data_IF_244529015258
#
_entry.id   IF_244529015258
#
_cell.length_a   1.000
_cell.length_b   1.000
_cell.length_c   1.000
_cell.angle_alpha   90.00
_cell.angle_beta   90.00
_cell.angle_gamma   90.00
#
_symmetry.space_group_name_H-M   'P 1'
#
loop_
_entity.id
_entity.type
_entity.pdbx_description
1 polymer ?
#
# COMPACT_ATOMS: atom_id res chain seq x y z
N UNK A 1 -37.17 10.31 4.89
CA UNK A 1 -35.46 9.97 4.53
C UNK A 1 -35.11 11.35 4.81
N UNK A 2 -34.34 12.09 5.55
CA UNK A 2 -34.07 13.66 5.85
C UNK A 2 -32.95 13.70 4.52
N UNK A 3 -32.70 15.22 3.59
CA UNK A 3 -32.24 15.25 3.01
C UNK A 3 -30.50 15.00 3.09
N UNK A 4 -30.05 14.90 4.30
CA UNK A 4 -28.53 15.13 4.77
C UNK A 4 -28.75 13.65 5.11
N UNK A 5 -28.98 12.76 5.08
CA UNK A 5 -29.36 11.30 5.22
C UNK A 5 -28.67 10.80 3.85
N UNK A 6 -29.82 10.97 2.72
CA UNK A 6 -30.04 10.82 1.55
C UNK A 6 -28.64 10.86 1.02
N UNK A 7 -28.07 12.51 1.18
CA UNK A 7 -27.05 13.02 0.54
C UNK A 7 -25.43 11.86 1.17
N UNK A 8 -25.53 11.67 2.48
CA UNK A 8 -24.53 10.62 3.16
C UNK A 8 -24.55 9.39 2.83
N UNK A 9 -25.79 8.64 2.37
CA UNK A 9 -26.01 7.34 1.98
C UNK A 9 -25.61 7.32 0.41
N UNK A 10 -25.93 8.41 -0.56
CA UNK A 10 -25.60 8.55 -1.94
C UNK A 10 -23.95 8.75 -2.02
N UNK A 11 -23.06 9.27 -0.91
CA UNK A 11 -22.53 9.48 -0.68
C UNK A 11 -21.24 8.26 -1.01
N UNK A 12 -21.73 7.52 0.40
CA UNK A 12 -20.80 6.05 0.67
C UNK A 12 -21.15 5.05 -0.45
N UNK A 13 -22.40 4.97 -0.49
CA UNK A 13 -22.63 3.96 -2.01
C UNK A 13 -22.84 4.37 -3.45
N UNK A 14 -21.92 5.62 -3.75
CA UNK A 14 -21.58 6.24 -4.89
C UNK A 14 -22.40 6.60 -6.33
N UNK A 15 -23.57 7.01 -5.53
CA UNK A 15 -24.72 7.02 -6.60
C UNK A 15 -24.60 8.58 -6.84
N UNK A 16 -23.35 8.36 -7.96
CA UNK A 16 -22.68 9.03 -8.57
C UNK A 16 -23.48 10.69 -9.81
N UNK A 17 -24.90 10.43 -9.61
CA UNK A 17 -25.36 10.82 -10.88
C UNK A 17 -26.69 11.46 -9.64
N UNK A 18 -26.87 10.94 -8.66
CA UNK A 18 -27.75 11.43 -6.96
C UNK A 18 -27.05 12.82 -6.50
N UNK A 19 -25.43 12.32 -6.14
CA UNK A 19 -25.00 13.50 -5.68
C UNK A 19 -24.94 14.71 -5.91
N UNK A 20 -25.29 15.40 -6.93
CA UNK A 20 -24.91 16.59 -7.24
C UNK A 20 -26.08 17.12 -7.22
N UNK A 21 -27.34 16.62 -7.85
CA UNK A 21 -28.59 16.84 -7.11
C UNK A 21 -28.90 16.42 -6.20
N UNK A 22 -28.67 16.27 -4.97
CA UNK A 22 -28.73 16.01 -3.47
C UNK A 22 -27.94 17.21 -2.82
N UNK A 23 -26.67 17.44 -3.68
CA UNK A 23 -26.35 18.80 -3.18
C UNK A 23 -26.58 20.28 -2.98
N UNK A 24 -27.14 20.43 -4.50
CA UNK A 24 -27.75 21.49 -4.89
C UNK A 24 -28.68 21.48 -4.15
N UNK A 25 -30.06 20.29 -3.65
CA UNK A 25 -30.96 20.35 -2.81
C UNK A 25 -30.38 20.75 -1.36
N UNK A 26 -29.65 20.20 -1.02
CA UNK A 26 -28.53 20.77 0.21
C UNK A 26 -28.66 22.10 0.25
N UNK A 27 -27.91 22.79 -0.58
CA UNK A 27 -27.69 23.95 -0.64
C UNK A 27 -28.94 25.03 -0.51
N UNK A 28 -29.71 24.68 -1.86
CA UNK A 28 -31.35 25.52 -1.63
C UNK A 28 -32.20 25.61 0.06
N UNK A 29 -31.49 24.56 0.97
CA UNK A 29 -32.14 24.41 2.14
C UNK A 29 -30.83 25.13 3.26
N UNK A 30 -30.12 25.55 2.89
CA UNK A 30 -29.25 26.07 3.89
C UNK A 30 -28.06 25.15 4.20
N UNK A 31 -28.30 24.00 4.28
CA UNK A 31 -27.67 22.48 4.99
C UNK A 31 -26.12 22.22 4.28
N UNK A 32 -25.79 23.41 3.97
CA UNK A 32 -24.37 22.59 3.39
C UNK A 32 -23.46 22.98 4.45
N UNK A 33 -23.28 24.14 5.40
CA UNK A 33 -22.31 24.45 6.41
C UNK A 33 -21.87 23.48 7.21
N UNK A 34 -22.17 22.37 7.35
CA UNK A 34 -21.70 21.41 8.14
C UNK A 34 -20.76 20.71 7.49
N UNK A 35 -20.74 20.73 6.34
CA UNK A 35 -19.75 20.17 5.17
C UNK A 35 -18.37 20.75 4.15
N UNK A 36 -18.73 22.14 4.94
CA UNK A 36 -17.78 23.46 4.03
C UNK A 36 -16.48 23.63 5.40
N UNK A 37 -16.61 23.08 6.72
CA UNK A 37 -15.34 23.07 7.51
C UNK A 37 -14.69 21.75 7.44
N UNK A 38 -13.83 21.99 7.74
CA UNK A 38 -12.81 20.55 8.39
C UNK A 38 -14.04 19.69 9.02
N UNK A 39 -13.82 18.29 7.98
CA UNK A 39 -14.88 17.55 8.58
C UNK A 39 -14.52 16.69 9.69
N UNK A 40 -15.17 17.02 10.81
CA UNK A 40 -14.30 16.23 11.94
C UNK A 40 -14.63 14.93 12.32
N UNK A 41 -14.05 14.09 12.85
CA UNK A 41 -13.71 12.92 13.16
C UNK A 41 -14.70 12.15 14.12
N UNK A 42 -15.88 12.05 13.24
CA UNK A 42 -17.20 11.53 13.50
C UNK A 42 -17.43 10.41 12.40
N UNK A 43 -17.24 8.78 12.71
CA UNK A 43 -17.70 7.81 11.49
C UNK A 43 -18.62 8.67 9.83
N UNK A 44 -17.34 9.63 9.35
CA UNK A 44 -18.01 10.18 8.32
C UNK A 44 -18.07 8.91 7.51
N UNK A 45 -18.71 8.80 6.46
CA UNK A 45 -18.77 8.16 5.53
C UNK A 45 -17.85 7.89 4.74
N UNK A 46 -16.77 7.12 4.18
CA UNK A 46 -15.46 7.16 3.76
C UNK A 46 -14.96 8.04 2.57
N UNK A 47 -16.44 8.07 1.34
CA UNK A 47 -16.53 8.49 0.23
C UNK A 47 -17.11 10.42 0.64
N UNK A 48 -17.69 10.35 1.66
CA UNK A 48 -17.98 12.22 1.77
C UNK A 48 -17.14 12.87 1.55
N UNK A 49 -16.03 12.96 2.40
CA UNK A 49 -14.87 13.96 1.81
C UNK A 49 -14.35 14.14 0.50
N UNK A 50 -14.48 12.79 -0.29
CA UNK A 50 -14.16 12.98 -1.37
C UNK A 50 -15.38 14.13 -2.51
N UNK A 51 -16.21 13.56 -2.53
CA UNK A 51 -17.66 14.18 -2.89
C UNK A 51 -18.11 15.40 -2.58
N UNK A 52 -17.52 15.96 -1.39
CA UNK A 52 -18.08 17.70 -1.12
C UNK A 52 -16.32 18.03 -1.86
N UNK A 53 -15.59 17.77 -1.42
CA UNK A 53 -14.27 18.42 -2.19
C UNK A 53 -14.20 18.61 -3.60
N UNK A 54 -15.02 17.16 -4.37
CA UNK A 54 -15.05 16.99 -6.00
C UNK A 54 -15.87 18.58 -6.32
N UNK A 55 -17.09 18.54 -5.73
CA UNK A 55 -18.10 19.49 -6.03
C UNK A 55 -17.40 20.80 -5.71
N UNK A 56 -17.05 20.90 -4.66
CA UNK A 56 -16.40 22.34 -4.04
C UNK A 56 -15.32 22.69 -5.20
N UNK A 57 -14.67 21.97 -5.54
CA UNK A 57 -13.80 22.15 -7.03
C UNK A 57 -14.15 22.77 -8.33
N UNK A 58 -15.77 22.00 -8.05
CA UNK A 58 -16.16 22.82 -9.49
C UNK A 58 -16.22 21.16 -10.60
N UNK A 59 -16.05 20.36 -10.10
CA UNK A 59 -16.24 18.81 -10.89
C UNK A 59 -15.89 18.89 -12.02
N UNK A 60 -14.17 19.49 -12.66
CA UNK A 60 -13.54 19.58 -13.20
C UNK A 60 -13.37 18.72 -14.01
N UNK A 61 -12.80 17.73 -13.60
CA UNK A 61 -12.59 16.20 -14.35
C UNK A 61 -13.88 15.31 -13.60
N UNK A 62 -14.36 14.09 -14.63
CA UNK A 62 -15.24 12.82 -14.03
C UNK A 62 -14.90 12.44 -12.64
N UNK A 63 -15.71 12.19 -12.02
CA UNK A 63 -15.40 11.76 -10.42
C UNK A 63 -14.83 10.36 -10.26
N UNK A 64 -15.06 9.66 -11.54
CA UNK A 64 -13.65 8.33 -11.30
C UNK A 64 -12.18 8.37 -11.46
N UNK A 65 -12.10 9.48 -12.21
CA UNK A 65 -10.61 9.87 -12.25
C UNK A 65 -10.39 10.36 -11.03
N UNK A 66 -11.09 11.73 -10.67
CA UNK A 66 -10.99 12.18 -8.97
C UNK A 66 -10.97 11.21 -8.36
N UNK A 67 -11.80 10.59 -8.09
CA UNK A 67 -11.88 9.06 -7.04
C UNK A 67 -10.90 8.48 -6.98
N UNK A 68 -9.86 8.20 -8.26
CA UNK A 68 -8.77 7.61 -8.31
C UNK A 68 -7.65 8.03 -7.65
N UNK A 69 -7.72 9.90 -7.99
CA UNK A 69 -6.34 10.75 -6.76
C UNK A 69 -6.53 10.87 -5.49
N UNK A 70 -7.81 10.86 -5.31
CA UNK A 70 -8.69 10.96 -3.82
C UNK A 70 -8.03 9.62 -3.05
N UNK A 71 -8.73 8.28 -3.81
CA UNK A 71 -9.05 6.89 -2.99
C UNK A 71 -7.02 6.59 -2.91
N UNK A 72 -6.28 6.70 -3.92
CA UNK A 72 -5.02 6.54 -3.94
C UNK A 72 -4.15 7.01 -2.59
N UNK A 73 -3.97 8.50 -2.12
CA UNK A 73 -3.40 8.55 -0.85
C UNK A 73 -3.92 8.26 0.28
N UNK A 74 -5.73 8.05 0.41
CA UNK A 74 -6.02 7.76 1.68
C UNK A 74 -6.10 6.19 1.78
N UNK A 75 -6.24 5.18 0.66
CA UNK A 75 -5.78 4.07 0.91
C UNK A 75 -4.58 3.89 1.54
N UNK A 76 -3.19 4.79 1.29
CA UNK A 76 -2.00 4.46 1.60
C UNK A 76 -2.11 4.91 3.05
N UNK A 77 -2.77 5.98 3.64
CA UNK A 77 -2.34 6.02 4.67
C UNK A 77 -3.02 5.61 5.41
N UNK A 78 -4.20 4.73 5.27
CA UNK A 78 -5.27 4.15 6.09
C UNK A 78 -4.54 2.53 6.73
N UNK A 79 -3.50 2.71 7.88
CA UNK A 79 -2.95 1.35 8.58
C UNK A 79 -4.01 0.15 8.63
N UNK A 80 -5.52 0.27 8.49
CA UNK A 80 -6.24 -0.89 8.63
C UNK A 80 -6.68 -1.24 7.15
N UNK A 81 -6.37 -0.90 6.33
CA UNK A 81 -6.69 -1.58 4.52
C UNK A 81 -5.15 -2.44 4.37
N UNK A 82 -5.78 -3.42 4.06
CA UNK A 82 -4.42 -4.49 3.75
C UNK A 82 -4.67 -4.38 2.16
N UNK A 83 -3.96 -3.91 1.33
CA UNK A 83 -4.42 -4.45 -0.47
C UNK A 83 -4.57 -5.40 -0.13
N UNK A 84 -5.33 -6.65 -1.01
CA UNK A 84 -5.37 -7.73 -1.01
C UNK A 84 -5.23 -8.05 -2.53
N UNK A 85 -4.74 -9.09 -2.74
CA UNK A 85 -4.26 -9.90 -4.60
C UNK A 85 -5.16 -9.62 -5.22
N UNK A 86 -6.27 -9.96 -4.57
CA UNK A 86 -7.93 -9.68 -5.39
C UNK A 86 -7.70 -8.46 -6.17
N UNK A 87 -7.70 -7.51 -5.26
CA UNK A 87 -7.74 -6.00 -5.47
C UNK A 87 -6.91 -5.26 -6.17
N UNK A 88 -5.68 -5.79 -6.26
CA UNK A 88 -4.27 -5.42 -7.23
C UNK A 88 -4.53 -5.97 -8.22
N UNK A 89 -5.06 -7.38 -8.73
CA UNK A 89 -5.17 -7.54 -10.44
C UNK A 89 -6.16 -6.99 -10.76
N UNK A 90 -7.23 -6.46 -10.40
CA UNK A 90 -8.03 -5.49 -11.10
C UNK A 90 -7.98 -3.66 -11.57
N UNK A 91 -6.95 -3.31 -10.97
CA UNK A 91 -6.00 -1.99 -10.81
C UNK A 91 -5.82 -2.24 -12.45
N UNK A 92 -5.95 -1.10 -12.99
CA UNK A 92 -5.11 -0.59 -14.37
C UNK A 92 -3.80 -0.36 -14.11
N UNK A 93 -2.57 -0.74 -15.33
CA UNK A 93 -1.17 -0.64 -15.36
C UNK A 93 -1.21 0.53 -14.74
N UNK A 94 -1.70 1.77 -15.16
CA UNK A 94 -1.02 3.07 -14.35
C UNK A 94 -1.16 3.15 -12.63
N UNK A 95 -2.13 2.73 -12.49
CA UNK A 95 -2.93 2.93 -10.94
C UNK A 95 -1.74 1.89 -10.33
N UNK A 96 -1.50 0.57 -10.82
CA UNK A 96 -0.68 -0.32 -10.21
C UNK A 96 0.77 0.40 -10.03
N UNK A 97 1.66 1.31 -11.21
CA UNK A 97 2.79 1.72 -10.93
C UNK A 97 2.61 2.91 -9.45
N UNK A 98 1.81 3.18 -9.15
CA UNK A 98 2.14 4.50 -7.74
C UNK A 98 1.42 3.48 -6.85
N UNK A 99 1.41 2.52 -6.67
CA UNK A 99 1.41 1.25 -5.24
C UNK A 99 2.40 0.45 -5.39
N UNK A 100 3.39 0.42 -6.53
CA UNK A 100 4.56 -0.89 -6.27
C UNK A 100 5.43 -0.16 -5.15
N UNK A 101 5.53 0.97 -5.15
CA UNK A 101 6.56 1.50 -3.77
C UNK A 101 5.97 1.11 -3.00
N UNK A 102 4.99 0.92 -2.54
CA UNK A 102 4.65 0.97 -1.13
C UNK A 102 3.70 -0.54 -0.86
N UNK A 103 3.95 -1.84 -1.93
CA UNK A 103 3.64 -3.11 -1.54
C UNK A 103 3.55 -3.46 -0.39
N UNK A 104 4.95 -3.02 0.07
CA UNK A 104 5.60 -4.04 1.43
C UNK A 104 5.00 -3.63 2.84
N UNK A 105 4.69 -2.57 2.52
CA UNK A 105 3.68 -1.86 4.01
C UNK A 105 2.09 -1.83 3.40
N UNK A 106 1.52 -2.09 2.43
CA UNK A 106 0.23 -2.10 1.90
C UNK A 106 -0.50 -3.62 2.16
N UNK A 107 0.26 -4.60 1.90
CA UNK A 107 0.28 -5.84 1.67
C UNK A 107 0.14 -6.87 3.02
N UNK A 108 -0.32 -7.81 3.54
CA UNK A 108 -0.05 -9.09 3.84
C UNK A 108 1.25 -9.62 3.50
N UNK A 109 1.83 -10.64 4.22
CA UNK A 109 3.13 -11.35 3.82
C UNK A 109 2.15 -12.11 2.55
N UNK A 110 1.39 -12.42 2.55
CA UNK A 110 0.63 -13.41 1.38
C UNK A 110 0.11 -12.70 0.55
N UNK A 111 -0.53 -11.61 0.57
CA UNK A 111 -0.60 -10.90 -0.79
C UNK A 111 0.47 -10.08 -1.11
N UNK A 112 1.28 -10.11 -0.73
CA UNK A 112 2.54 -9.32 -1.15
C UNK A 112 3.33 -10.17 -2.22
N UNK A 113 3.48 -11.31 -1.78
CA UNK A 113 3.92 -12.74 -2.27
C UNK A 113 3.00 -13.01 -3.74
N UNK A 114 1.48 -12.83 -3.65
CA UNK A 114 1.03 -13.12 -4.81
C UNK A 114 1.32 -11.96 -5.39
N UNK A 115 0.85 -10.76 -5.03
CA UNK A 115 0.91 -9.73 -6.05
C UNK A 115 2.61 -9.69 -6.82
N UNK A 116 3.64 -10.06 -5.67
CA UNK A 116 5.30 -9.98 -6.26
C UNK A 116 4.93 -11.12 -7.99
N UNK A 117 4.44 -12.34 -7.45
CA UNK A 117 4.37 -13.28 -8.68
C UNK A 117 3.18 -13.12 -10.24
N UNK A 118 2.37 -12.46 -10.35
CA UNK A 118 1.38 -11.43 -11.10
C UNK A 118 2.41 -10.46 -11.68
N UNK A 119 3.59 -9.56 -11.07
CA UNK A 119 4.37 -8.21 -11.54
C UNK A 119 5.20 -8.97 -12.88
N UNK A 120 4.96 -7.85 -13.92
CA UNK A 120 6.38 -7.96 -14.61
C UNK A 120 7.50 -8.24 -13.69
N UNK A 121 8.61 -8.20 -15.00
CA UNK A 121 10.15 -8.09 -14.26
C UNK A 121 10.24 -6.85 -13.74
N UNK A 122 10.11 -6.11 -14.90
CA UNK A 122 10.46 -4.17 -14.44
C UNK A 122 9.55 -3.79 -13.57
N UNK A 123 7.90 -4.58 -13.03
CA UNK A 123 7.70 -4.23 -12.36
C UNK A 123 8.09 -4.57 -10.61
N UNK A 124 8.61 -5.73 -10.72
CA UNK A 124 9.27 -6.31 -9.70
C UNK A 124 10.63 -5.51 -9.65
N UNK A 125 11.57 -5.33 -10.61
CA UNK A 125 12.72 -4.22 -9.75
C UNK A 125 12.21 -3.08 -9.55
N UNK A 126 11.28 -2.37 -9.83
CA UNK A 126 10.80 -1.09 -8.82
C UNK A 126 10.38 -1.40 -7.51
N UNK A 127 9.47 -2.48 -7.22
CA UNK A 127 9.29 -2.69 -5.93
C UNK A 127 11.04 -3.20 -5.03
N UNK A 128 11.89 -3.80 -5.56
CA UNK A 128 12.96 -4.25 -5.31
C UNK A 128 13.33 -2.83 -4.60
N UNK A 129 13.12 -1.71 -5.79
CA UNK A 129 14.00 -0.72 -5.13
C UNK A 129 13.23 -0.25 -4.28
N UNK A 130 12.17 -0.21 -3.52
CA UNK A 130 11.53 0.65 -2.66
C UNK A 130 11.04 -0.29 -1.50
N UNK A 131 10.79 -1.56 -1.73
CA UNK A 131 10.51 -2.61 -0.88
C UNK A 131 11.34 -3.63 -0.29
N UNK A 132 12.92 -3.70 -0.38
CA UNK A 132 13.89 -5.01 -0.61
C UNK A 132 13.93 -5.28 0.75
N UNK A 133 13.95 -4.48 1.81
CA UNK A 133 13.43 -5.43 3.24
C UNK A 133 12.54 -6.25 3.05
N UNK A 134 11.29 -5.69 2.83
CA UNK A 134 9.99 -6.54 3.16
C UNK A 134 9.98 -7.41 2.39
N UNK A 135 10.32 -7.56 0.64
CA UNK A 135 10.76 -8.23 0.04
C UNK A 135 11.84 -9.88 0.49
N UNK A 136 12.52 -9.59 1.35
CA UNK A 136 13.76 -10.32 1.58
C UNK A 136 13.12 -10.97 2.84
N UNK A 137 12.34 -10.30 4.04
CA UNK A 137 11.43 -10.56 5.10
C UNK A 137 10.33 -11.58 4.54
N UNK A 138 9.83 -11.16 3.37
CA UNK A 138 8.52 -12.22 3.17
C UNK A 138 9.43 -13.84 2.54
N UNK A 139 10.27 -13.98 2.18
CA UNK A 139 11.57 -15.12 2.09
C UNK A 139 12.00 -15.66 2.91
N UNK A 140 12.38 -15.39 4.14
CA UNK A 140 12.96 -15.97 5.67
C UNK A 140 11.52 -16.58 6.04
N UNK A 141 10.25 -16.37 5.42
CA UNK A 141 8.88 -17.16 6.08
C UNK A 141 9.00 -18.93 5.22
N UNK A 142 8.47 -19.60 6.12
CA UNK A 142 7.93 -20.95 4.79
C UNK A 142 7.33 -21.15 4.38
N UNK A 143 7.10 -20.93 2.94
CA UNK A 143 8.55 -22.33 2.53
C UNK A 143 9.34 -21.61 1.70
N UNK A 144 9.17 -20.00 1.71
CA UNK A 144 9.99 -19.31 0.77
C UNK A 144 11.70 -19.44 1.09
N UNK A 145 11.86 -19.63 2.55
CA UNK A 145 13.10 -19.57 3.26
C UNK A 145 14.84 -20.16 2.45
N UNK A 146 14.25 -21.21 1.61
CA UNK A 146 15.28 -21.85 0.45
C UNK A 146 15.10 -21.27 -0.54
N UNK A 147 14.77 -20.34 -0.63
CA UNK A 147 14.77 -19.16 -2.04
C UNK A 147 15.68 -18.01 -2.03
N UNK A 148 15.76 -17.79 -0.20
CA UNK A 148 16.15 -16.69 0.37
C UNK A 148 17.76 -15.86 -0.49
N UNK A 149 18.66 -17.21 -0.22
CA UNK A 149 19.39 -16.61 -0.97
C UNK A 149 20.10 -15.98 -2.48
N UNK A 150 18.77 -16.72 -3.27
CA UNK A 150 18.26 -16.43 -4.36
C UNK A 150 18.15 -15.04 -4.94
N UNK A 151 17.25 -14.96 -4.03
CA UNK A 151 16.17 -13.42 -3.65
C UNK A 151 17.54 -12.24 -3.24
N UNK A 152 18.54 -12.91 -2.53
CA UNK A 152 19.23 -11.55 -2.09
C UNK A 152 19.91 -11.03 -2.90
N UNK A 153 20.91 -12.64 -3.85
CA UNK A 153 21.91 -12.10 -4.87
C UNK A 153 21.05 -11.14 -6.21
N UNK A 154 19.85 -10.92 -5.86
CA UNK A 154 19.00 -10.15 -6.50
C UNK A 154 18.59 -8.43 -6.56
N UNK A 155 18.66 -8.94 -5.00
CA UNK A 155 18.54 -7.39 -4.14
C UNK A 155 19.90 -6.65 -3.62
N UNK A 156 21.08 -7.14 -4.00
CA UNK A 156 22.45 -6.44 -3.78
C UNK A 156 22.71 -5.18 -4.42
N UNK A 157 22.05 -4.85 -5.34
CA UNK A 157 22.55 -3.54 -5.39
C UNK A 157 20.49 -2.84 -5.40
N UNK A 158 20.20 -2.83 -4.32
CA UNK A 158 19.15 -2.05 -4.25
C UNK A 158 18.97 -2.08 -2.45
N UNK A 159 20.10 -2.64 -1.70
CA UNK A 159 20.35 -2.54 -0.47
C UNK A 159 21.25 -1.30 -0.05
N UNK A 160 20.90 -0.73 0.70
CA UNK A 160 22.09 -0.08 1.37
C UNK A 160 22.27 -0.58 2.76
N UNK A 161 23.61 -0.22 3.18
CA UNK A 161 24.08 -0.68 4.73
C UNK A 161 22.93 -0.87 5.96
N UNK A 162 22.33 0.28 5.80
CA UNK A 162 21.38 0.44 7.05
C UNK A 162 20.17 -1.25 6.50
N UNK A 163 19.58 -1.31 5.19
CA UNK A 163 18.99 -2.25 5.13
C UNK A 163 19.53 -3.46 5.44
N UNK A 164 20.98 -3.68 4.81
CA UNK A 164 21.51 -5.05 5.12
C UNK A 164 21.65 -5.45 6.38
N UNK A 165 21.95 -4.32 7.76
CA UNK A 165 21.90 -4.83 8.81
C UNK A 165 20.87 -5.24 9.57
N UNK A 166 19.43 -4.46 9.29
CA UNK A 166 18.30 -4.76 9.37
C UNK A 166 17.85 -6.54 8.97
N UNK A 167 18.08 -6.70 7.74
CA UNK A 167 18.34 -8.02 7.08
C UNK A 167 18.82 -9.35 8.07
N UNK A 168 19.96 -8.85 8.17
CA UNK A 168 21.13 -9.70 8.77
C UNK A 168 20.34 -9.68 10.17
N UNK A 169 19.85 -8.40 10.98
CA UNK A 169 19.58 -8.84 12.48
C UNK A 169 18.02 -10.03 12.39
N UNK A 170 17.18 -9.40 11.15
CA UNK A 170 16.28 -10.33 11.26
C UNK A 170 15.80 -11.83 11.06
N UNK A 171 17.32 -11.83 10.21
CA UNK A 171 17.45 -13.95 10.26
C UNK A 171 18.40 -14.14 11.65
N UNK A 172 18.95 -13.30 11.97
CA UNK A 172 19.48 -13.60 13.63
C UNK A 172 18.56 -13.87 14.95
N UNK A 173 17.68 -12.86 14.52
CA UNK A 173 16.16 -13.26 15.17
C UNK A 173 15.29 -14.44 15.26
N UNK A 174 15.49 -14.90 14.09
CA UNK A 174 15.09 -16.00 13.84
C UNK A 174 15.49 -17.50 13.94
N UNK A 175 16.59 -17.25 14.83
CA UNK A 175 17.58 -18.64 15.00
C UNK A 175 17.10 -19.89 16.04
N UNK A 176 15.96 -19.34 16.80
CA UNK A 176 15.12 -20.09 17.50
C UNK A 176 14.04 -21.04 16.57
N UNK A 177 13.64 -20.83 15.32
CA UNK A 177 12.46 -21.18 14.48
C UNK A 177 12.95 -22.64 14.09
N UNK A 178 12.39 -23.58 14.62
CA UNK A 178 12.67 -24.91 14.01
C UNK A 178 11.92 -25.38 12.77
N UNK A 179 11.37 -24.42 11.73
CA UNK A 179 11.15 -24.73 10.07
C UNK A 179 12.42 -24.35 9.32
N UNK A 180 13.57 -23.74 10.05
CA UNK A 180 14.14 -23.83 9.21
C UNK A 180 15.81 -23.28 9.56
N UNK A 181 16.94 -23.29 9.19
CA UNK A 181 18.22 -23.01 9.54
C UNK A 181 18.78 -21.68 9.62
N UNK A 182 17.76 -21.10 9.98
CA UNK A 182 18.22 -19.55 9.97
C UNK A 182 19.88 -19.06 10.48
N UNK A 183 20.58 -19.97 11.32
CA UNK A 183 21.61 -19.72 11.40
C UNK A 183 22.92 -19.89 10.34
N UNK A 184 22.21 -20.88 9.82
CA UNK A 184 23.04 -21.17 8.37
C UNK A 184 22.42 -19.77 7.52
N UNK A 185 21.40 -19.47 7.19
CA UNK A 185 21.10 -18.84 6.12
C UNK A 185 21.91 -17.02 6.58
N UNK A 186 21.95 -17.00 7.89
CA UNK A 186 22.24 -15.59 8.43
C UNK A 186 23.58 -15.57 8.28
N UNK A 187 24.53 -16.91 7.96
CA UNK A 187 25.89 -16.65 7.59
C UNK A 187 26.09 -16.54 6.45
N UNK A 188 25.67 -17.49 5.64
CA UNK A 188 25.53 -17.52 4.20
C UNK A 188 25.37 -16.52 3.07
N UNK A 189 24.10 -15.57 3.79
CA UNK A 189 23.83 -14.19 3.08
C UNK A 189 25.13 -12.96 3.73
N UNK A 190 25.43 -13.33 5.11
CA UNK A 190 26.94 -12.39 5.16
C UNK A 190 28.01 -13.10 4.61
N UNK A 191 27.85 -13.99 3.94
CA UNK A 191 29.27 -14.73 3.14
C UNK A 191 28.70 -13.85 2.08
N UNK A 192 28.00 -13.93 1.30
CA UNK A 192 27.79 -13.82 -0.09
C UNK A 192 27.88 -12.46 -0.32
N UNK A 193 27.55 -11.23 0.90
CA UNK A 193 27.44 -10.01 0.67
C UNK A 193 28.70 -9.36 0.21
N UNK A 194 28.77 -7.77 -0.95
CA UNK A 194 29.50 -7.31 -1.34
C UNK A 194 30.71 -6.83 -0.19
N UNK A 195 31.73 -6.89 -0.81
CA UNK A 195 32.81 -6.39 0.65
C UNK A 195 32.53 -5.06 1.50
N UNK A 196 31.81 -4.04 0.62
CA UNK A 196 31.08 -2.71 1.21
C UNK A 196 30.36 -2.61 2.48
N UNK A 197 29.44 -3.70 2.72
CA UNK A 197 28.52 -3.84 3.71
C UNK A 197 29.28 -4.75 4.57
N UNK A 198 30.58 -5.34 4.70
CA UNK A 198 31.40 -5.24 5.72
C UNK A 198 32.45 -4.75 6.22
N UNK A 199 32.48 -3.64 5.94
CA UNK A 199 33.51 -2.79 6.42
C UNK A 199 33.25 -2.23 7.25
N UNK A 200 31.33 -2.31 7.51
CA UNK A 200 31.05 -1.45 9.01
C UNK A 200 30.78 -2.30 10.32
N UNK A 201 31.16 -3.39 9.85
CA UNK A 201 31.33 -4.81 11.16
C UNK A 201 32.77 -5.31 11.84
N UNK A 202 33.70 -3.73 11.53
CA UNK A 202 34.82 -4.13 12.38
C UNK A 202 35.06 -2.92 13.57
#
# INVERSE_FOLDING_TARGET
MDITARFEIACMYCFANEVPALWEELKANGKTEKYEGPLRSEMVPKMLPFWVRWILEGAQVPWTQAAQEFLLPRWFLSSKNSLSSSHFRVLMPEERRLLLPHLGYLCRADDLRFCLYVLTKEEQDKVMESCCIEVLELHMNWPLAREFLKTAEKAWNFLFEYSFCIVLESLLEHRDRTDFDFEYLAEEFWKRSPIHFKEFWF
#
